data_IF_274678961624
#
_entry.id   IF_274678961624
#
_cell.length_a   1.000
_cell.length_b   1.000
_cell.length_c   1.000
_cell.angle_alpha   90.00
_cell.angle_beta   90.00
_cell.angle_gamma   90.00
#
_symmetry.space_group_name_H-M   'P 1'
#
loop_
_entity.id
_entity.type
_entity.pdbx_description
1 polymer ?
#
# COMPACT_ATOMS: atom_id res chain seq x y z
N UNK A 1 33.31 -0.47 10.31
CA UNK A 1 34.69 0.38 9.70
C UNK A 1 35.70 -0.49 9.67
N UNK A 2 36.79 -0.38 9.43
CA UNK A 2 37.99 -0.91 9.61
C UNK A 2 38.50 -1.36 11.04
N UNK A 3 38.74 -1.97 11.70
CA UNK A 3 39.55 -2.19 12.77
C UNK A 3 41.15 -2.66 12.60
N UNK A 4 41.69 -1.67 13.33
CA UNK A 4 43.38 -1.55 13.08
C UNK A 4 44.25 -3.01 14.26
N UNK A 5 43.22 -3.11 15.35
CA UNK A 5 43.61 -4.03 16.15
C UNK A 5 43.14 -5.52 15.68
N UNK A 6 41.88 -5.98 15.28
CA UNK A 6 41.67 -6.99 14.35
C UNK A 6 41.71 -7.30 13.09
N UNK A 7 42.58 -6.19 12.19
CA UNK A 7 42.73 -6.21 11.00
C UNK A 7 41.81 -6.67 9.98
N UNK A 8 40.62 -6.25 10.36
CA UNK A 8 39.36 -6.41 9.65
C UNK A 8 38.12 -5.61 9.86
N UNK A 9 37.34 -6.08 9.02
CA UNK A 9 36.08 -5.08 8.81
C UNK A 9 35.05 -5.47 9.68
N UNK A 10 34.74 -4.47 10.60
CA UNK A 10 33.78 -4.94 12.00
C UNK A 10 32.37 -4.08 11.39
N UNK A 11 31.32 -4.82 11.45
CA UNK A 11 29.61 -4.72 11.25
C UNK A 11 29.16 -4.23 13.17
N UNK A 12 29.14 -3.05 12.64
CA UNK A 12 28.39 -1.84 14.13
C UNK A 12 27.35 -0.91 13.47
N UNK A 13 26.27 -0.58 14.39
CA UNK A 13 25.34 0.02 14.88
C UNK A 13 25.74 1.42 13.94
N UNK A 14 25.05 1.49 12.38
CA UNK A 14 24.84 2.57 12.04
C UNK A 14 25.11 4.35 12.60
N UNK A 15 25.88 4.69 12.55
CA UNK A 15 25.97 6.55 12.93
C UNK A 15 25.72 7.13 12.23
N UNK A 16 24.84 8.56 11.78
CA UNK A 16 24.68 9.15 11.12
C UNK A 16 25.49 10.40 11.38
N UNK A 17 26.53 11.02 10.74
CA UNK A 17 27.11 12.62 11.36
C UNK A 17 25.87 13.85 10.77
N UNK A 18 25.11 12.87 9.99
CA UNK A 18 23.95 13.82 9.28
C UNK A 18 22.40 13.12 9.55
N UNK A 19 21.66 13.68 9.81
CA UNK A 19 20.23 12.48 9.15
C UNK A 19 19.45 12.97 7.44
N UNK A 20 19.00 11.51 7.31
CA UNK A 20 18.56 11.22 6.16
C UNK A 20 17.46 12.39 6.44
N UNK A 21 17.03 13.32 5.09
CA UNK A 21 15.98 14.17 4.68
C UNK A 21 15.09 13.73 3.67
N UNK A 22 13.72 13.31 3.91
CA UNK A 22 12.79 12.86 3.20
C UNK A 22 12.15 13.82 2.80
N UNK A 23 12.39 14.06 1.14
CA UNK A 23 11.58 14.85 0.36
C UNK A 23 10.47 14.51 0.24
N UNK A 24 9.43 15.04 0.19
CA UNK A 24 8.42 14.48 -1.00
C UNK A 24 8.57 15.13 -2.23
N UNK A 25 8.60 14.30 -3.73
CA UNK A 25 9.03 14.96 -4.54
C UNK A 25 8.02 14.18 -5.57
N UNK A 26 6.69 14.06 -5.35
CA UNK A 26 5.51 13.71 -5.97
C UNK A 26 4.71 14.94 -6.42
N UNK A 27 4.93 14.87 -7.52
CA UNK A 27 4.50 16.10 -8.44
C UNK A 27 3.03 16.29 -8.42
N UNK A 28 2.07 17.34 -8.71
CA UNK A 28 1.04 17.31 -8.43
C UNK A 28 0.31 17.21 -10.10
N UNK A 29 1.59 16.96 -11.00
CA UNK A 29 1.27 17.06 -12.47
C UNK A 29 1.04 15.38 -12.62
N UNK A 30 0.17 14.98 -13.60
CA UNK A 30 0.46 13.51 -14.31
C UNK A 30 1.46 13.87 -15.32
N UNK A 31 2.49 12.43 -14.97
CA UNK A 31 3.22 12.28 -16.19
C UNK A 31 3.05 11.44 -17.02
N UNK A 32 2.52 10.42 -17.04
CA UNK A 32 1.90 9.39 -17.76
C UNK A 32 -0.02 9.64 -18.06
N UNK A 33 -0.13 10.27 -18.99
CA UNK A 33 -1.81 10.63 -19.13
C UNK A 33 -2.28 9.02 -19.33
N UNK A 34 -1.01 8.42 -20.12
CA UNK A 34 -1.50 6.65 -20.73
C UNK A 34 -1.85 5.86 -19.85
N UNK A 35 -1.87 5.98 -18.30
CA UNK A 35 -1.65 4.84 -17.27
C UNK A 35 -2.58 5.33 -16.37
N UNK A 36 -3.85 6.13 -17.17
CA UNK A 36 -4.35 6.99 -15.50
C UNK A 36 -5.65 5.72 -15.35
N UNK A 37 -5.31 5.48 -14.49
CA UNK A 37 -6.33 4.55 -13.54
C UNK A 37 -7.88 4.36 -13.06
N UNK A 38 -8.53 4.80 -14.12
CA UNK A 38 -10.25 4.59 -14.24
C UNK A 38 -10.64 4.15 -12.84
N UNK A 39 -10.43 4.87 -12.23
CA UNK A 39 -10.80 4.07 -10.55
C UNK A 39 -12.74 4.02 -10.22
N UNK A 40 -12.68 4.69 -10.70
CA UNK A 40 -14.64 5.24 -11.24
C UNK A 40 -14.99 4.11 -12.09
N UNK A 41 -14.44 3.46 -13.00
CA UNK A 41 -15.04 2.49 -14.03
C UNK A 41 -15.41 0.46 -13.19
N UNK A 42 -14.18 0.68 -12.29
CA UNK A 42 -14.23 -0.56 -11.80
C UNK A 42 -14.79 -0.73 -10.18
N UNK A 43 -15.11 0.31 -9.59
CA UNK A 43 -15.79 -0.16 -8.47
C UNK A 43 -17.28 -0.36 -8.58
N UNK A 44 -17.96 -0.09 -10.02
CA UNK A 44 -19.04 0.04 -10.29
C UNK A 44 -19.32 -1.15 -10.87
N UNK A 45 -17.86 -2.06 -11.60
CA UNK A 45 -18.26 -3.48 -12.01
C UNK A 45 -18.49 -4.48 -10.88
N UNK A 46 -17.68 -4.21 -9.93
CA UNK A 46 -17.71 -5.10 -8.91
C UNK A 46 -18.96 -5.21 -7.74
N UNK A 47 -19.36 -4.17 -7.78
CA UNK A 47 -21.01 -4.12 -6.72
C UNK A 47 -22.02 -4.67 -7.96
N UNK A 48 -22.16 -4.19 -8.79
CA UNK A 48 -23.15 -5.35 -9.70
C UNK A 48 -22.76 -6.50 -9.84
N UNK A 49 -21.99 -7.35 -9.79
CA UNK A 49 -21.74 -8.72 -9.98
C UNK A 49 -22.00 -9.10 -8.15
N UNK A 50 -21.41 -8.49 -7.29
CA UNK A 50 -22.10 -8.87 -5.62
C UNK A 50 -23.72 -9.35 -5.40
N UNK A 51 -24.53 -7.78 -6.50
CA UNK A 51 -25.51 -7.87 -6.10
C UNK A 51 -26.18 -8.98 -6.80
N UNK A 52 -26.16 -9.38 -8.10
CA UNK A 52 -26.58 -10.47 -8.55
C UNK A 52 -26.67 -12.05 -8.05
N UNK A 53 -25.86 -12.03 -6.61
CA UNK A 53 -25.82 -13.87 -5.83
C UNK A 53 -26.05 -13.30 -4.58
N UNK A 54 -27.56 -13.35 -3.95
CA UNK A 54 -27.98 -13.49 -2.69
C UNK A 54 -28.90 -14.11 -3.07
N UNK A 55 -28.93 -16.06 -2.70
CA UNK A 55 -29.66 -16.61 -2.26
C UNK A 55 -30.96 -16.23 -1.82
N UNK A 56 -32.22 -16.40 -1.94
CA UNK A 56 -33.60 -16.13 -0.97
C UNK A 56 -33.61 -17.43 -0.57
N UNK A 57 -33.99 -17.43 0.94
CA UNK A 57 -34.42 -18.59 1.83
C UNK A 57 -34.07 -18.34 2.98
N UNK A 58 -35.65 -17.69 3.87
CA UNK A 58 -36.17 -18.36 4.91
C UNK A 58 -35.60 -18.63 6.15
N UNK A 59 -35.87 -17.39 6.95
CA UNK A 59 -37.39 -17.67 7.33
C UNK A 59 -37.28 -18.24 8.85
N UNK A 60 -37.54 -17.43 9.94
CA UNK A 60 -38.20 -18.28 11.70
C UNK A 60 -38.26 -16.72 11.82
N UNK A 61 -39.36 -15.72 12.74
CA UNK A 61 -39.85 -15.02 13.48
C UNK A 61 -39.82 -15.57 15.34
N UNK A 62 -39.35 -14.78 16.27
CA UNK A 62 -39.15 -15.21 17.44
C UNK A 62 -39.81 -14.04 18.30
N UNK A 63 -41.15 -13.92 18.47
CA UNK A 63 -41.70 -12.40 19.75
C UNK A 63 -42.30 -13.60 20.59
N UNK A 64 -41.83 -14.29 21.76
CA UNK A 64 -42.42 -14.20 23.11
C UNK A 64 -41.01 -14.70 24.08
#
# INVERSE_FOLDING_TARGET
>A
RYDEEQKRVVIEPIELSQDYRKFDLNTPWETFPKFRNTVHDDTKKRQEAEASQKPTGTGSENKK
#
